data_IF_212953406944
#
_entry.id   IF_212953406944
#
_cell.length_a   1.000
_cell.length_b   1.000
_cell.length_c   1.000
_cell.angle_alpha   90.00
_cell.angle_beta   90.00
_cell.angle_gamma   90.00
#
_symmetry.space_group_name_H-M   'P 1'
#
loop_
_entity.id
_entity.type
_entity.pdbx_description
1 polymer ?
#
# COMPACT_ATOMS: atom_id res chain seq x y z
N UNK A 1 -28.28 3.81 -33.90
CA UNK A 1 -28.66 3.21 -32.72
C UNK A 1 -27.41 2.98 -31.60
N UNK A 2 -27.67 2.67 -30.26
CA UNK A 2 -26.24 2.99 -29.32
C UNK A 2 -26.76 1.61 -28.17
N UNK A 3 -25.15 1.24 -27.90
CA UNK A 3 -25.05 -0.54 -26.78
C UNK A 3 -23.84 -0.48 -25.95
N UNK A 4 -24.50 -0.14 -24.72
CA UNK A 4 -23.92 0.04 -23.83
C UNK A 4 -23.66 -1.70 -23.01
N UNK A 5 -22.05 -1.72 -23.10
CA UNK A 5 -21.91 -3.38 -22.60
C UNK A 5 -22.01 -3.66 -21.04
N UNK A 6 -22.62 -3.67 -20.78
CA UNK A 6 -22.94 -3.97 -19.18
C UNK A 6 -21.37 -3.96 -17.68
N UNK A 7 -20.58 -5.56 -18.48
CA UNK A 7 -19.43 -5.65 -17.92
C UNK A 7 -18.34 -4.34 -17.55
N UNK A 8 -18.58 -3.58 -19.11
CA UNK A 8 -17.02 -2.83 -19.20
C UNK A 8 -17.49 -1.56 -18.53
N UNK A 9 -18.99 -1.43 -18.90
CA UNK A 9 -19.69 0.14 -18.97
C UNK A 9 -19.35 0.65 -20.09
N UNK A 10 -18.72 0.82 -21.25
CA UNK A 10 -18.40 1.04 -22.44
C UNK A 10 -19.75 1.17 -23.43
N UNK A 11 -19.98 2.54 -23.86
CA UNK A 11 -21.17 2.67 -24.75
C UNK A 11 -20.54 2.75 -25.69
N UNK A 12 -20.76 2.31 -27.29
CA UNK A 12 -20.59 1.99 -28.56
C UNK A 12 -22.03 2.28 -29.36
N UNK A 13 -21.72 3.76 -30.39
CA UNK A 13 -22.97 3.77 -31.25
C UNK A 13 -22.80 2.66 -32.76
N UNK A 14 -23.46 2.43 -33.12
CA UNK A 14 -23.60 1.83 -34.42
C UNK A 14 -23.74 2.63 -35.25
N UNK A 15 -22.73 2.75 -36.13
CA UNK A 15 -22.75 3.29 -37.48
C UNK A 15 -23.97 2.56 -38.92
N UNK A 16 -24.37 3.48 -39.55
CA UNK A 16 -25.70 2.53 -40.02
C UNK A 16 -25.43 1.70 -40.84
N UNK A 17 -25.56 0.63 -40.58
CA UNK A 17 -25.61 -0.77 -41.51
C UNK A 17 -26.52 -2.05 -41.45
N UNK A 18 -26.67 -2.32 -42.34
CA UNK A 18 -28.01 -3.47 -42.66
C UNK A 18 -27.85 -4.47 -41.61
N UNK A 19 -28.47 -5.33 -40.76
CA UNK A 19 -28.30 -6.72 -40.35
C UNK A 19 -29.51 -7.63 -40.96
N UNK A 20 -29.16 -8.31 -41.25
CA UNK A 20 -29.85 -9.63 -42.15
C UNK A 20 -30.25 -10.56 -41.28
N UNK A 21 -31.98 -10.59 -40.80
CA UNK A 21 -32.65 -11.69 -40.07
C UNK A 21 -33.20 -13.14 -41.37
N UNK A 22 -33.09 -13.72 -41.02
CA UNK A 22 -33.30 -15.23 -41.52
C UNK A 22 -33.83 -16.06 -40.44
N UNK A 23 -34.85 -16.78 -40.69
CA UNK A 23 -35.83 -17.82 -40.04
C UNK A 23 -34.67 -18.19 -38.65
N UNK A 24 -33.60 -18.25 -39.03
CA UNK A 24 -32.40 -19.27 -38.27
C UNK A 24 -31.07 -19.33 -37.66
N UNK A 25 -30.92 -17.74 -38.52
CA UNK A 25 -29.66 -16.80 -38.45
C UNK A 25 -30.11 -15.17 -38.45
N UNK A 26 -29.25 -14.42 -37.34
CA UNK A 26 -28.68 -12.90 -37.42
C UNK A 26 -27.34 -12.64 -37.90
N UNK A 27 -27.83 -12.38 -39.11
CA UNK A 27 -26.39 -12.23 -40.01
C UNK A 27 -25.70 -10.45 -39.82
N UNK A 28 -25.09 -10.64 -39.05
CA UNK A 28 -24.35 -9.15 -38.52
C UNK A 28 -23.34 -8.17 -39.96
N UNK A 29 -23.01 -9.14 -40.90
CA UNK A 29 -22.48 -8.64 -41.56
C UNK A 29 -21.21 -7.95 -41.14
N UNK A 30 -20.97 -6.66 -41.35
CA UNK A 30 -19.65 -5.90 -41.07
C UNK A 30 -20.40 -4.78 -40.46
N UNK A 31 -20.36 -4.46 -39.34
CA UNK A 31 -20.78 -3.26 -38.60
C UNK A 31 -19.68 -2.73 -38.09
N UNK A 32 -19.70 -1.76 -38.41
CA UNK A 32 -18.98 0.04 -37.50
C UNK A 32 -19.78 0.57 -36.36
N UNK A 33 -19.02 -0.14 -35.03
CA UNK A 33 -19.01 0.85 -33.81
C UNK A 33 -18.16 1.79 -33.69
N UNK A 34 -18.64 2.74 -33.06
CA UNK A 34 -17.73 3.65 -32.27
C UNK A 34 -17.51 3.87 -30.93
N UNK A 35 -16.86 4.58 -30.46
CA UNK A 35 -16.96 4.95 -29.19
C UNK A 35 -17.56 6.48 -28.70
N UNK A 36 -17.71 6.96 -27.67
CA UNK A 36 -17.93 8.55 -27.25
C UNK A 36 -16.84 9.27 -27.60
N UNK A 37 -15.32 9.12 -27.96
CA UNK A 37 -13.97 9.66 -28.70
C UNK A 37 -14.09 9.83 -30.19
N UNK A 38 -15.19 8.62 -30.95
CA UNK A 38 -15.85 8.76 -32.29
C UNK A 38 -14.37 7.67 -32.54
N UNK A 39 -13.60 6.76 -32.27
CA UNK A 39 -12.98 5.95 -32.66
C UNK A 39 -13.73 4.76 -32.60
N UNK A 40 -13.02 4.11 -33.92
CA UNK A 40 -13.85 3.28 -34.65
C UNK A 40 -13.51 1.73 -34.22
N UNK A 41 -14.40 0.53 -34.52
CA UNK A 41 -14.31 -0.44 -34.66
C UNK A 41 -15.42 -1.33 -35.26
N UNK A 42 -14.53 -2.81 -35.74
CA UNK A 42 -15.56 -3.26 -36.57
C UNK A 42 -15.92 -4.84 -35.85
N UNK A 43 -17.22 -5.17 -35.56
CA UNK A 43 -17.85 -6.35 -35.03
C UNK A 43 -18.25 -7.26 -36.67
N UNK A 44 -17.92 -8.29 -36.75
CA UNK A 44 -18.53 -8.85 -37.92
C UNK A 44 -19.58 -10.29 -37.79
N UNK A 45 -19.72 -11.68 -38.09
CA UNK A 45 -20.48 -12.36 -37.67
C UNK A 45 -22.13 -12.70 -37.76
N UNK A 46 -22.28 -13.95 -37.30
CA UNK A 46 -23.50 -14.46 -36.71
C UNK A 46 -24.11 -14.55 -35.69
N UNK A 47 -25.47 -15.04 -35.90
CA UNK A 47 -25.96 -15.25 -34.32
C UNK A 47 -27.02 -16.23 -35.08
N UNK A 48 -26.75 -18.22 -34.71
CA UNK A 48 -27.77 -18.93 -35.12
C UNK A 48 -28.69 -19.00 -33.99
N UNK A 49 -30.10 -19.60 -34.36
CA UNK A 49 -31.21 -19.27 -33.13
C UNK A 49 -32.43 -20.55 -33.85
N UNK A 50 -33.02 -21.07 -33.09
CA UNK A 50 -34.34 -21.46 -33.33
C UNK A 50 -35.52 -20.94 -32.94
N UNK A 51 -36.50 -20.11 -33.48
CA UNK A 51 -37.03 -18.96 -32.99
C UNK A 51 -36.43 -18.34 -31.75
N UNK A 52 -35.29 -17.61 -32.00
CA UNK A 52 -34.51 -17.09 -30.93
C UNK A 52 -33.88 -17.71 -29.27
N UNK A 53 -34.55 -18.87 -29.40
CA UNK A 53 -34.51 -20.26 -28.70
C UNK A 53 -32.79 -20.77 -29.44
N UNK A 54 -32.41 -21.41 -28.59
CA UNK A 54 -30.92 -22.56 -28.18
C UNK A 54 -29.78 -21.53 -29.66
N UNK A 55 -29.35 -20.22 -29.03
CA UNK A 55 -28.43 -19.33 -29.16
C UNK A 55 -27.13 -19.40 -29.70
N UNK A 56 -26.81 -19.86 -30.77
CA UNK A 56 -24.87 -19.88 -30.66
C UNK A 56 -24.09 -18.85 -31.79
N UNK A 57 -23.21 -18.73 -30.85
CA UNK A 57 -22.90 -17.12 -31.47
C UNK A 57 -21.29 -17.67 -31.98
N UNK A 58 -20.86 -16.96 -33.17
CA UNK A 58 -19.62 -16.41 -33.85
C UNK A 58 -19.56 -15.44 -34.61
N UNK A 59 -18.74 -14.28 -33.13
CA UNK A 59 -18.95 -13.19 -33.25
C UNK A 59 -17.09 -12.47 -33.26
N UNK A 60 -16.53 -11.66 -34.33
CA UNK A 60 -15.24 -11.45 -34.12
C UNK A 60 -15.39 -10.20 -33.91
N UNK A 61 -15.44 -8.67 -33.30
CA UNK A 61 -14.88 -7.93 -33.39
C UNK A 61 -13.12 -7.17 -33.31
N UNK A 62 -12.91 -6.37 -33.85
CA UNK A 62 -11.43 -5.80 -33.65
C UNK A 62 -11.13 -4.13 -33.66
N UNK A 63 -10.78 -3.64 -32.87
CA UNK A 63 -10.83 -2.39 -32.92
C UNK A 63 -9.63 -1.67 -34.30
N UNK A 64 -10.31 -0.55 -34.65
CA UNK A 64 -9.27 0.09 -35.63
C UNK A 64 -7.80 0.73 -35.26
N UNK A 65 -7.43 1.62 -35.84
CA UNK A 65 -5.86 1.94 -35.82
C UNK A 65 -6.06 3.39 -34.14
N UNK A 66 -7.45 3.28 -34.12
CA UNK A 66 -7.22 4.48 -32.88
C UNK A 66 -7.86 3.55 -31.62
N UNK A 67 -7.00 3.60 -30.12
CA UNK A 67 -7.41 2.67 -29.04
C UNK A 67 -8.51 3.34 -28.65
N UNK A 68 -9.42 2.03 -28.59
CA UNK A 68 -10.94 2.41 -28.31
C UNK A 68 -10.86 2.54 -26.49
N UNK A 69 -11.73 3.08 -25.90
CA UNK A 69 -12.25 2.88 -24.57
C UNK A 69 -12.98 1.15 -24.71
N UNK A 70 -12.36 0.58 -24.05
CA UNK A 70 -12.46 -0.68 -23.44
C UNK A 70 -12.89 -1.34 -22.07
N UNK A 71 -12.51 -0.38 -20.72
CA UNK A 71 -13.00 -0.42 -19.62
C UNK A 71 -13.41 1.34 -19.29
N UNK A 72 -14.91 1.17 -18.88
CA UNK A 72 -15.04 2.57 -18.13
C UNK A 72 -15.95 2.29 -16.80
N UNK A 73 -15.52 1.42 -15.21
CA UNK A 73 -15.70 1.18 -14.84
C UNK A 73 -15.93 1.97 -12.83
N UNK A 74 -16.11 2.31 -12.25
CA UNK A 74 -16.55 2.78 -11.19
C UNK A 74 -16.59 1.48 -10.32
N UNK A 75 -16.05 1.96 -9.15
CA UNK A 75 -16.42 1.39 -7.61
C UNK A 75 -17.36 0.69 -7.60
N UNK A 76 -18.96 1.13 -7.99
CA UNK A 76 -20.58 1.26 -7.90
C UNK A 76 -20.70 0.00 -9.02
N UNK A 77 -19.44 0.03 -10.17
CA UNK A 77 -20.12 -1.25 -11.08
C UNK A 77 -19.23 -2.64 -10.68
N UNK A 78 -18.05 -2.55 -10.00
CA UNK A 78 -17.33 -3.59 -9.73
C UNK A 78 -16.48 -3.41 -8.36
N UNK A 79 -16.69 -4.28 -7.43
CA UNK A 79 -15.93 -3.79 -6.36
C UNK A 79 -15.02 -4.84 -5.95
N UNK A 80 -14.58 -5.68 -7.13
CA UNK A 80 -13.27 -6.52 -6.87
C UNK A 80 -11.97 -5.50 -7.77
N UNK A 81 -12.65 -4.41 -8.93
CA UNK A 81 -11.83 -4.22 -9.52
C UNK A 81 -12.29 -2.96 -10.54
N UNK A 82 -11.88 -1.38 -10.66
CA UNK A 82 -12.59 -0.63 -11.72
C UNK A 82 -11.58 -0.09 -12.13
N UNK A 83 -11.56 0.84 -12.98
CA UNK A 83 -10.99 1.90 -13.65
C UNK A 83 -11.44 1.99 -15.13
N UNK A 84 -10.59 2.51 -15.70
CA UNK A 84 -10.64 2.92 -17.11
C UNK A 84 -9.55 3.00 -18.07
N UNK A 85 -9.84 2.14 -19.29
CA UNK A 85 -8.66 1.31 -20.10
C UNK A 85 -8.93 1.70 -21.38
N UNK A 86 -7.95 2.18 -22.21
CA UNK A 86 -8.01 2.59 -23.78
C UNK A 86 -7.13 1.73 -24.19
N UNK A 87 -7.45 0.98 -25.58
CA UNK A 87 -6.68 -0.45 -26.06
C UNK A 87 -7.09 -0.51 -27.50
N UNK A 88 -6.19 -1.37 -27.79
CA UNK A 88 -6.29 -1.80 -29.18
C UNK A 88 -6.25 -3.27 -29.06
N UNK A 89 -7.32 -4.07 -29.93
CA UNK A 89 -7.18 -5.52 -30.05
C UNK A 89 -8.30 -6.47 -30.83
N UNK A 90 -8.55 -7.76 -30.24
CA UNK A 90 -9.33 -8.27 -31.00
C UNK A 90 -10.39 -9.60 -29.62
N UNK A 91 -11.20 -9.17 -30.07
CA UNK A 91 -12.25 -10.13 -29.22
C UNK A 91 -13.21 -11.15 -30.53
N UNK A 92 -12.88 -12.58 -30.29
CA UNK A 92 -13.88 -13.45 -30.43
C UNK A 92 -15.12 -14.25 -29.53
N UNK A 93 -16.02 -14.19 -29.71
CA UNK A 93 -16.94 -14.73 -29.01
C UNK A 93 -17.91 -16.08 -30.18
N UNK A 94 -17.50 -17.32 -29.37
CA UNK A 94 -17.64 -18.62 -30.48
C UNK A 94 -18.58 -19.64 -29.41
N UNK A 95 -19.56 -20.40 -29.72
CA UNK A 95 -20.27 -21.44 -29.34
C UNK A 95 -21.94 -21.04 -28.37
N UNK A 96 -22.20 -22.20 -28.16
CA UNK A 96 -23.91 -21.87 -27.92
C UNK A 96 -23.86 -21.01 -26.22
N UNK A 97 -25.13 -20.50 -26.45
CA UNK A 97 -25.55 -20.26 -25.18
C UNK A 97 -25.20 -20.85 -23.91
N UNK A 98 -24.96 -21.78 -23.66
CA UNK A 98 -25.27 -22.90 -22.50
C UNK A 98 -23.34 -23.05 -22.38
N UNK A 99 -22.37 -22.36 -23.15
CA UNK A 99 -20.81 -22.74 -22.89
C UNK A 99 -20.30 -21.92 -24.16
N UNK A 100 -20.77 -20.32 -23.84
CA UNK A 100 -20.06 -19.69 -24.97
C UNK A 100 -18.58 -19.72 -24.54
N UNK A 101 -17.70 -19.16 -25.75
CA UNK A 101 -16.15 -19.34 -25.26
C UNK A 101 -15.77 -17.97 -26.17
N UNK A 102 -15.19 -16.93 -24.48
CA UNK A 102 -15.18 -15.48 -25.48
C UNK A 102 -13.08 -15.40 -25.50
N UNK A 103 -12.50 -14.74 -25.99
CA UNK A 103 -11.15 -15.00 -26.66
C UNK A 103 -10.62 -13.69 -26.24
N UNK A 104 -10.33 -12.66 -26.09
CA UNK A 104 -10.06 -11.26 -26.00
C UNK A 104 -8.02 -11.37 -26.11
N UNK A 105 -7.64 -10.54 -27.07
CA UNK A 105 -6.54 -10.18 -27.26
C UNK A 105 -6.20 -8.41 -27.26
N UNK A 106 -5.86 -7.98 -26.38
CA UNK A 106 -6.05 -6.59 -25.88
C UNK A 106 -4.44 -6.07 -25.93
N UNK A 107 -4.11 -4.80 -25.99
CA UNK A 107 -2.93 -4.55 -25.93
C UNK A 107 -3.34 -2.42 -25.10
N UNK A 108 -2.88 -2.04 -24.00
CA UNK A 108 -3.02 -1.07 -23.60
C UNK A 108 -2.68 0.14 -24.79
N UNK A 109 -3.26 1.59 -24.72
CA UNK A 109 -2.82 2.56 -25.95
C UNK A 109 -1.20 3.22 -25.27
N UNK A 110 -0.45 3.30 -26.64
CA UNK A 110 0.25 4.12 -26.94
C UNK A 110 0.32 5.87 -26.29
N UNK A 111 -0.70 5.74 -26.48
CA UNK A 111 -0.84 7.69 -26.47
C UNK A 111 -1.74 7.77 -25.25
N UNK A 112 -2.48 7.17 -24.65
CA UNK A 112 -3.71 7.19 -23.84
C UNK A 112 -3.26 6.80 -22.59
N UNK A 113 -3.28 7.21 -21.38
CA UNK A 113 -3.64 6.80 -20.33
C UNK A 113 -4.39 5.89 -20.01
N UNK A 114 -3.88 4.75 -18.77
CA UNK A 114 -5.32 4.11 -18.63
C UNK A 114 -4.69 3.56 -17.26
N UNK A 115 -5.99 3.58 -15.86
CA UNK A 115 -5.40 3.21 -14.64
C UNK A 115 -6.72 2.31 -14.06
N UNK A 116 -6.50 1.41 -13.30
CA UNK A 116 -6.73 0.53 -13.08
C UNK A 116 -6.83 0.30 -11.40
N UNK A 117 -7.86 0.26 -10.58
CA UNK A 117 -7.59 0.25 -9.37
C UNK A 117 -8.06 -1.49 -8.86
N UNK A 118 -7.47 -1.47 -8.06
CA UNK A 118 -7.77 -3.38 -7.26
C UNK A 118 -8.12 -2.94 -5.53
N UNK A 119 -9.09 -3.59 -5.06
CA UNK A 119 -9.09 -3.43 -3.73
C UNK A 119 -9.05 -4.78 -3.10
N UNK A 120 -8.25 -4.59 -1.58
CA UNK A 120 -8.30 -5.98 -0.71
C UNK A 120 -9.73 -6.29 -0.34
N UNK A 121 -9.65 -7.90 -0.60
CA UNK A 121 -11.04 -8.33 0.12
C UNK A 121 -11.41 -8.31 1.54
N UNK A 122 -10.35 -7.64 2.55
CA UNK A 122 -10.51 -6.94 3.74
C UNK A 122 -11.52 -5.42 4.28
N UNK A 123 -11.13 -5.06 2.94
CA UNK A 123 -12.38 -3.85 3.15
C UNK A 123 -14.13 -4.39 3.29
N UNK A 124 -14.24 -5.62 2.66
CA UNK A 124 -15.31 -6.15 3.21
C UNK A 124 -16.05 -6.39 4.63
N UNK A 125 -15.07 -6.15 5.58
CA UNK A 125 -15.35 -6.33 6.49
C UNK A 125 -15.42 -5.35 7.80
N UNK A 126 -14.62 -3.95 7.48
CA UNK A 126 -14.73 -3.14 8.53
C UNK A 126 -15.21 -1.31 8.11
N UNK A 127 -15.73 -1.79 7.13
CA UNK A 127 -16.33 -0.21 6.10
C UNK A 127 -17.50 0.07 5.89
N UNK A 128 -18.30 -1.15 5.64
CA UNK A 128 -19.62 -0.38 5.32
C UNK A 128 -21.05 -0.79 6.53
N UNK A 129 -21.14 -0.21 7.13
CA UNK A 129 -22.72 0.06 7.37
C UNK A 129 -23.85 -0.31 6.19
N UNK A 130 -24.36 -1.33 7.20
CA UNK A 130 -25.58 -1.51 6.32
C UNK A 130 -26.18 -0.41 5.33
N UNK A 131 -25.39 0.69 4.47
CA UNK A 131 -26.72 1.42 3.93
C UNK A 131 -27.69 0.60 3.32
N UNK A 132 -28.71 0.94 4.20
CA UNK A 132 -29.93 0.96 4.40
C UNK A 132 -30.36 1.06 2.85
N UNK A 133 -30.57 -0.05 1.77
CA UNK A 133 -31.24 -0.22 0.99
C UNK A 133 -32.16 -0.21 1.72
N UNK A 134 -33.49 1.19 1.13
CA UNK A 134 -34.59 1.26 1.38
C UNK A 134 -35.29 -0.20 0.50
N UNK A 135 -35.79 -1.57 1.29
CA UNK A 135 -36.52 -2.15 0.43
C UNK A 135 -37.84 -1.48 0.41
N UNK A 136 -37.91 -1.15 -0.65
CA UNK A 136 -39.17 -0.83 -1.32
C UNK A 136 -39.93 -1.88 -1.47
N UNK A 137 -40.52 -2.64 -0.42
CA UNK A 137 -41.71 -3.74 -0.12
C UNK A 137 -42.61 -3.52 -1.38
N UNK A 138 -42.66 -3.99 -2.88
CA UNK A 138 -42.87 -3.41 -3.81
C UNK A 138 -43.27 -4.90 -5.15
N UNK A 139 -43.82 -5.82 -4.92
CA UNK A 139 -44.05 -6.92 -5.54
C UNK A 139 -42.65 -8.11 -5.81
N UNK A 140 -43.34 -9.16 -4.92
CA UNK A 140 -43.21 -10.57 -5.94
C UNK A 140 -42.61 -10.73 -7.52
N UNK A 141 -41.31 -10.95 -8.04
CA UNK A 141 -41.13 -11.39 -9.34
C UNK A 141 -41.50 -12.62 -9.36
N UNK A 142 -43.20 -12.91 -9.67
CA UNK A 142 -43.57 -14.06 -10.16
C UNK A 142 -42.90 -14.84 -10.98
N UNK A 143 -42.25 -15.86 -10.61
CA UNK A 143 -41.56 -17.11 -11.25
C UNK A 143 -42.16 -16.70 -12.67
N UNK A 144 -42.10 -16.47 -13.91
CA UNK A 144 -42.23 -16.63 -15.18
C UNK A 144 -41.12 -17.28 -15.62
N UNK A 145 -41.52 -18.47 -15.71
CA UNK A 145 -40.54 -19.64 -16.37
C UNK A 145 -41.34 -19.87 -17.68
N UNK A 146 -40.61 -19.46 -19.15
CA UNK A 146 -39.97 -20.02 -19.97
C UNK A 146 -38.88 -19.88 -20.45
N UNK A 147 -37.75 -20.99 -20.91
CA UNK A 147 -37.22 -21.15 -21.90
C UNK A 147 -35.71 -20.37 -22.21
N UNK A 148 -34.69 -21.72 -22.10
CA UNK A 148 -33.10 -20.77 -22.11
C UNK A 148 -32.63 -21.83 -21.32
N UNK A 149 -31.48 -22.68 -22.03
CA UNK A 149 -30.86 -23.78 -20.92
C UNK A 149 -29.72 -22.47 -20.27
N UNK A 150 -29.23 -23.06 -18.98
CA UNK A 150 -27.98 -21.99 -18.34
C UNK A 150 -27.18 -21.25 -18.78
N UNK A 151 -27.04 -20.28 -19.11
CA UNK A 151 -26.08 -18.96 -20.10
C UNK A 151 -24.75 -19.56 -19.09
N UNK A 152 -24.15 -19.89 -20.28
CA UNK A 152 -22.20 -20.03 -19.42
C UNK A 152 -21.51 -19.07 -20.32
N UNK A 153 -20.60 -18.53 -19.71
CA UNK A 153 -19.59 -18.17 -20.76
C UNK A 153 -18.21 -18.05 -19.93
N UNK A 154 -17.39 -18.47 -20.39
CA UNK A 154 -15.89 -18.98 -20.42
C UNK A 154 -15.29 -17.65 -20.56
N UNK A 155 -14.15 -16.84 -20.88
CA UNK A 155 -13.51 -15.54 -21.12
C UNK A 155 -11.91 -15.44 -20.76
N UNK A 156 -11.41 -15.44 -21.75
CA UNK A 156 -10.02 -15.95 -21.43
C UNK A 156 -9.48 -14.88 -22.43
N UNK A 157 -8.49 -13.34 -21.74
CA UNK A 157 -7.79 -12.72 -21.83
C UNK A 157 -6.46 -12.41 -21.69
N UNK A 158 -5.56 -11.97 -22.69
CA UNK A 158 -3.95 -12.39 -23.25
C UNK A 158 -3.96 -10.64 -23.31
N UNK A 159 -3.59 -9.87 -22.33
CA UNK A 159 -3.77 -8.50 -22.14
C UNK A 159 -1.88 -8.26 -21.75
N UNK A 160 -1.89 -6.90 -22.75
CA UNK A 160 -0.08 -6.64 -22.75
C UNK A 160 -0.16 -5.12 -22.38
N UNK A 161 0.31 -4.60 -20.83
CA UNK A 161 0.28 -3.46 -20.51
C UNK A 161 1.59 -2.99 -20.78
N UNK A 162 1.39 -1.60 -21.00
CA UNK A 162 2.63 -0.54 -21.28
C UNK A 162 2.96 0.36 -20.52
N UNK A 163 3.81 1.33 -20.19
CA UNK A 163 4.32 2.44 -19.14
C UNK A 163 3.40 3.24 -19.14
N UNK A 164 2.01 3.45 -19.78
CA UNK A 164 1.17 4.75 -19.58
C UNK A 164 -0.06 3.60 -18.77
N UNK A 165 0.02 2.34 -18.64
CA UNK A 165 -0.99 2.03 -17.40
C UNK A 165 -0.67 2.16 -16.04
N UNK A 166 -1.20 2.86 -15.25
CA UNK A 166 -1.10 2.77 -13.77
C UNK A 166 -1.72 1.72 -13.11
N UNK A 167 -1.81 0.87 -12.15
CA UNK A 167 -2.23 -0.10 -11.51
C UNK A 167 -2.17 0.44 -9.78
N UNK A 168 -3.39 0.84 -9.49
CA UNK A 168 -3.65 1.27 -8.24
C UNK A 168 -4.02 0.05 -7.60
N UNK A 169 -2.78 -0.33 -6.01
CA UNK A 169 -3.71 -1.54 -5.01
C UNK A 169 -3.81 -0.28 -3.75
N UNK A 170 -5.10 -0.73 -3.13
CA UNK A 170 -5.39 -0.18 -2.06
C UNK A 170 -5.80 -1.27 -1.02
N UNK A 171 -4.58 -1.20 -0.21
CA UNK A 171 -4.20 -2.03 1.03
C UNK A 171 -5.23 -2.23 2.10
N UNK A 172 -5.75 -0.98 3.07
CA UNK A 172 -6.28 -0.26 3.39
C UNK A 172 -7.13 0.75 3.28
N UNK A 173 -8.53 1.24 2.49
CA UNK A 173 -9.34 2.27 2.14
C UNK A 173 -9.88 2.78 3.35
N UNK A 174 -9.78 2.72 4.83
CA UNK A 174 -9.97 3.13 5.97
C UNK A 174 -8.85 4.14 6.14
N UNK A 175 -7.71 3.86 6.07
CA UNK A 175 -6.26 3.87 6.43
C UNK A 175 -5.74 5.30 4.84
N UNK A 176 -6.25 4.91 4.25
CA UNK A 176 -5.68 5.33 2.85
C UNK A 176 -4.62 4.77 2.25
N UNK A 177 -3.86 3.62 3.20
CA UNK A 177 -2.52 2.94 2.53
C UNK A 177 -2.88 2.15 1.09
N UNK A 178 -1.82 2.36 0.13
CA UNK A 178 -2.17 2.55 -1.65
C UNK A 178 -1.12 2.14 -2.23
N UNK A 179 -0.49 1.11 -2.79
CA UNK A 179 0.55 1.36 -3.68
C UNK A 179 0.22 1.75 -5.47
N UNK A 180 0.79 2.50 -5.78
CA UNK A 180 0.21 3.08 -7.34
C UNK A 180 1.50 2.97 -7.61
N UNK A 181 1.50 2.24 -9.31
CA UNK A 181 2.51 2.08 -9.96
C UNK A 181 1.91 1.95 -11.70
N UNK A 182 3.15 2.43 -12.52
CA UNK A 182 3.11 2.20 -13.95
C UNK A 182 4.38 1.67 -14.21
N UNK A 183 3.70 0.98 -14.95
CA UNK A 183 4.57 -0.45 -15.68
C UNK A 183 4.23 -0.82 -16.79
N UNK A 184 4.87 -2.17 -17.17
CA UNK A 184 4.79 -2.99 -18.53
C UNK A 184 4.30 -4.16 -17.65
N UNK A 185 3.82 -4.82 -18.43
CA UNK A 185 3.02 -6.33 -18.15
C UNK A 185 2.20 -7.08 -19.46
N UNK A 186 2.25 -8.88 -19.16
CA UNK A 186 2.02 -9.36 -20.20
C UNK A 186 0.66 -10.37 -19.22
N UNK A 187 -0.42 -10.20 -19.21
CA UNK A 187 -1.33 -10.94 -17.96
C UNK A 187 -2.36 -11.93 -18.54
N UNK A 188 -2.70 -12.73 -18.33
CA UNK A 188 -3.21 -14.07 -18.81
C UNK A 188 -4.27 -13.46 -17.77
N UNK A 189 -5.73 -13.28 -18.56
CA UNK A 189 -6.69 -13.33 -17.31
C UNK A 189 -7.50 -14.72 -17.70
N UNK A 190 -8.16 -15.22 -16.75
CA UNK A 190 -9.33 -16.41 -17.04
C UNK A 190 -10.14 -16.41 -16.22
N UNK A 191 -12.00 -16.43 -16.46
CA UNK A 191 -12.86 -16.59 -15.50
C UNK A 191 -14.07 -17.06 -16.75
N UNK A 192 -15.27 -17.13 -15.97
CA UNK A 192 -16.30 -17.56 -16.48
C UNK A 192 -17.27 -17.29 -15.14
N UNK A 193 -18.93 -17.53 -15.88
CA UNK A 193 -20.55 -17.90 -14.72
C UNK A 193 -19.54 -19.08 -13.88
N UNK A 194 -19.39 -19.99 -14.25
CA UNK A 194 -18.78 -21.36 -13.45
C UNK A 194 -17.19 -21.63 -12.89
N UNK A 195 -16.49 -20.49 -13.61
CA UNK A 195 -15.01 -20.44 -13.17
C UNK A 195 -14.61 -19.23 -12.30
N UNK A 196 -13.84 -19.86 -11.31
CA UNK A 196 -12.96 -18.77 -10.56
C UNK A 196 -12.35 -17.42 -11.51
N UNK A 197 -12.30 -16.65 -11.00
CA UNK A 197 -10.96 -15.40 -11.88
C UNK A 197 -9.55 -16.03 -11.33
N UNK A 198 -8.78 -16.53 -12.39
CA UNK A 198 -7.63 -16.36 -12.12
C UNK A 198 -6.72 -15.24 -13.46
N UNK A 199 -5.38 -14.73 -12.49
CA UNK A 199 -4.44 -13.93 -13.24
C UNK A 199 -3.37 -14.60 -13.29
N UNK A 200 -2.38 -14.45 -14.10
CA UNK A 200 -1.44 -15.51 -14.44
C UNK A 200 -0.26 -13.92 -15.58
N UNK A 201 0.50 -13.88 -14.66
CA UNK A 201 1.84 -13.09 -15.26
C UNK A 201 2.67 -11.98 -14.30
N UNK A 202 3.22 -11.13 -15.35
CA UNK A 202 3.97 -10.54 -14.27
C UNK A 202 3.84 -8.99 -14.88
N UNK A 203 3.45 -7.77 -14.13
CA UNK A 203 3.75 -6.26 -14.16
C UNK A 203 5.04 -6.11 -13.65
N UNK A 204 5.58 -6.01 -14.24
CA UNK A 204 7.08 -4.82 -13.90
C UNK A 204 7.22 -3.24 -13.86
N UNK A 205 6.85 -2.39 -12.47
CA UNK A 205 6.86 -1.34 -12.19
C UNK A 205 8.29 -0.14 -12.07
N UNK A 206 7.69 0.64 -13.53
CA UNK A 206 8.75 1.78 -14.01
C UNK A 206 8.77 2.52 -12.74
N UNK A 207 7.87 3.21 -12.30
CA UNK A 207 7.74 4.22 -11.50
C UNK A 207 6.15 4.31 -10.81
N UNK A 208 6.84 4.85 -9.26
CA UNK A 208 5.05 4.84 -8.73
C UNK A 208 5.44 5.28 -7.04
N UNK A 209 4.66 5.30 -6.45
CA UNK A 209 4.60 5.70 -4.98
C UNK A 209 3.56 4.57 -3.70
N UNK A 210 4.41 4.41 -2.63
CA UNK A 210 3.43 4.07 -1.64
C UNK A 210 3.46 4.55 -0.38
N UNK A 211 2.05 4.81 -0.25
CA UNK A 211 1.53 5.77 0.64
C UNK A 211 1.18 4.75 1.83
N UNK A 212 2.64 5.22 2.97
CA UNK A 212 2.44 4.34 4.05
C UNK A 212 1.43 5.49 5.06
N UNK A 213 0.45 4.46 5.67
CA UNK A 213 -0.12 5.17 6.28
C UNK A 213 -0.44 4.71 8.08
N UNK A 214 -0.44 5.56 9.10
CA UNK A 214 -0.40 5.50 9.89
C UNK A 214 -1.60 6.47 11.05
N UNK A 215 -2.54 4.95 12.00
CA UNK A 215 -3.45 5.29 12.84
C UNK A 215 -4.64 6.97 11.59
N UNK A 216 -4.49 6.74 10.80
CA UNK A 216 -5.02 7.85 9.30
C UNK A 216 -4.42 8.94 9.53
N UNK A 217 -3.78 9.51 10.54
CA UNK A 217 -3.55 11.10 10.45
C UNK A 217 -1.72 10.94 10.04
N UNK A 218 -0.63 10.05 10.11
CA UNK A 218 0.52 10.39 9.11
C UNK A 218 0.40 9.40 8.42
N UNK A 219 0.45 10.34 6.72
CA UNK A 219 0.80 9.92 5.66
C UNK A 219 2.24 10.15 5.00
N UNK A 220 2.98 9.02 4.76
CA UNK A 220 4.53 9.54 4.33
C UNK A 220 4.02 8.95 2.75
N UNK A 221 4.57 9.44 1.99
CA UNK A 221 4.82 8.92 0.93
C UNK A 221 6.26 8.78 -0.12
N UNK A 222 6.52 6.96 -0.32
CA UNK A 222 7.33 6.12 -0.43
C UNK A 222 7.53 6.85 -2.09
N UNK A 223 8.57 7.18 -2.69
CA UNK A 223 9.03 6.69 -3.87
C UNK A 223 9.35 5.36 -4.25
N UNK A 224 8.99 4.71 -5.33
CA UNK A 224 9.32 3.72 -5.66
C UNK A 224 10.92 3.80 -6.29
N UNK A 225 11.53 3.03 -5.86
CA UNK A 225 13.28 3.06 -6.97
C UNK A 225 12.98 2.69 -7.43
N UNK A 226 13.61 3.18 -8.50
CA UNK A 226 13.87 3.46 -9.98
C UNK A 226 15.18 1.82 -10.20
N UNK A 227 14.72 0.62 -11.72
CA UNK A 227 15.88 0.03 -11.24
C UNK A 227 15.62 -0.95 -10.43
N UNK A 228 15.13 -1.05 -8.86
CA UNK A 228 15.09 -2.09 -7.71
C UNK A 228 14.43 -3.12 -8.29
N UNK A 229 14.10 -3.55 -9.25
CA UNK A 229 13.19 -4.38 -10.15
C UNK A 229 11.84 -5.21 -9.36
N UNK A 230 11.39 -3.96 -9.36
CA UNK A 230 9.43 -3.62 -8.71
C UNK A 230 8.70 -4.35 -9.84
N UNK A 231 8.19 -5.13 -9.02
CA UNK A 231 7.22 -5.96 -9.50
C UNK A 231 5.67 -6.20 -9.14
N UNK A 232 4.41 -6.60 -9.62
CA UNK A 232 3.48 -7.65 -8.72
C UNK A 232 2.85 -8.73 -9.94
N UNK A 233 3.10 -9.83 -9.24
CA UNK A 233 3.13 -11.30 -10.25
C UNK A 233 1.85 -11.99 -9.92
N UNK A 234 0.76 -12.58 -10.59
CA UNK A 234 0.01 -12.84 -10.32
C UNK A 234 0.37 -14.68 -11.04
N UNK A 235 0.21 -15.73 -10.12
CA UNK A 235 -0.05 -17.26 -10.19
C UNK A 235 -1.11 -17.89 -11.02
N UNK A 236 -2.10 -17.38 -10.12
CA UNK A 236 -3.51 -17.86 -10.37
C UNK A 236 -4.61 -17.18 -9.49
N UNK A 237 -5.03 -17.03 -8.31
CA UNK A 237 -5.65 -16.48 -7.51
C UNK A 237 -5.52 -15.11 -7.47
N UNK A 238 -6.34 -13.99 -7.89
CA UNK A 238 -5.76 -12.35 -8.18
C UNK A 238 -5.72 -11.77 -6.63
N UNK A 239 -6.40 -12.02 -5.71
CA UNK A 239 -5.53 -12.00 -4.16
C UNK A 239 -4.49 -12.67 -3.63
N UNK A 240 -3.49 -13.38 -4.60
CA UNK A 240 -2.71 -14.17 -3.83
C UNK A 240 -1.21 -13.68 -4.74
N UNK A 241 -1.25 -12.20 -5.51
CA UNK A 241 -0.38 -11.94 -6.18
C UNK A 241 0.59 -11.75 -5.34
N UNK A 242 1.92 -12.12 -5.72
CA UNK A 242 3.43 -11.52 -5.44
C UNK A 242 3.63 -10.84 -5.34
N UNK A 243 4.42 -9.76 -4.61
CA UNK A 243 5.28 -8.18 -4.50
C UNK A 243 6.61 -8.05 -4.60
N UNK A 244 7.38 -7.91 -5.08
CA UNK A 244 8.51 -7.29 -4.82
C UNK A 244 8.74 -5.68 -4.64
N UNK A 245 8.54 -4.91 -3.69
CA UNK A 245 8.87 -3.54 -3.88
C UNK A 245 9.94 -2.79 -3.52
N UNK A 246 10.64 -1.75 -3.67
CA UNK A 246 11.40 -1.30 -2.83
C UNK A 246 11.32 -0.14 -3.00
N UNK A 247 10.73 1.04 -2.09
CA UNK A 247 10.58 2.45 -2.20
C UNK A 247 11.10 3.61 -0.85
N UNK A 248 11.24 4.53 -1.50
CA UNK A 248 12.51 5.30 -0.19
C UNK A 248 11.50 6.73 -0.41
N UNK A 249 11.88 6.44 0.91
CA UNK A 249 11.16 8.05 2.20
C UNK A 249 12.25 8.52 2.29
N UNK A 250 12.74 9.64 2.19
CA UNK A 250 13.52 11.03 2.25
C UNK A 250 13.20 12.08 3.15
N UNK A 251 14.02 12.04 4.31
CA UNK A 251 13.57 13.32 5.36
C UNK A 251 13.34 14.28 4.46
N UNK A 252 12.83 15.09 4.85
CA UNK A 252 12.22 16.80 4.78
C UNK A 252 13.42 17.69 4.97
N UNK A 253 14.35 17.04 6.13
CA UNK A 253 15.37 18.37 6.60
C UNK A 253 16.44 17.21 6.98
N UNK A 254 17.45 17.68 7.26
CA UNK A 254 18.72 17.21 7.52
C UNK A 254 18.73 16.74 9.04
N UNK A 255 18.87 15.31 9.42
CA UNK A 255 18.50 14.67 10.61
C UNK A 255 20.13 14.45 11.26
N UNK A 256 20.51 15.03 12.54
CA UNK A 256 21.45 15.18 13.18
C UNK A 256 21.99 13.62 13.40
N UNK A 257 23.21 13.31 13.58
CA UNK A 257 23.70 11.52 13.46
C UNK A 257 24.40 11.41 15.24
N UNK A 258 24.42 12.63 16.01
CA UNK A 258 24.17 12.75 17.13
C UNK A 258 23.81 11.88 18.16
N UNK A 259 22.90 10.95 18.09
CA UNK A 259 21.90 9.99 18.98
C UNK A 259 22.70 8.79 18.74
N UNK A 260 22.91 8.73 17.75
CA UNK A 260 23.67 7.00 17.10
C UNK A 260 25.24 7.10 17.54
N UNK A 261 25.77 8.50 17.31
CA UNK A 261 27.29 8.42 17.25
C UNK A 261 27.77 9.00 18.75
N UNK A 262 26.96 9.33 19.83
CA UNK A 262 27.34 9.18 20.99
C UNK A 262 27.50 8.13 22.16
N UNK A 263 26.49 7.11 21.52
CA UNK A 263 26.05 5.90 22.62
C UNK A 263 27.17 4.78 22.27
N UNK A 264 28.28 4.51 21.61
CA UNK A 264 28.99 3.07 21.89
C UNK A 264 30.15 3.12 21.37
N UNK A 265 31.15 4.32 20.71
CA UNK A 265 32.32 4.17 20.48
C UNK A 265 32.62 5.77 20.60
N UNK A 266 34.32 5.93 20.87
CA UNK A 266 34.84 6.86 21.23
C UNK A 266 34.90 7.82 19.63
N UNK A 267 34.03 8.20 19.22
CA UNK A 267 34.20 8.72 17.67
C UNK A 267 34.77 9.96 18.13
N UNK A 268 35.67 10.71 16.96
CA UNK A 268 36.39 11.96 17.28
C UNK A 268 35.44 12.56 17.09
N UNK A 269 35.31 13.81 18.26
CA UNK A 269 33.91 14.84 18.79
C UNK A 269 33.55 15.56 17.49
N UNK A 270 34.03 15.90 16.07
CA UNK A 270 33.71 16.47 14.97
C UNK A 270 32.68 15.56 14.30
N UNK A 271 32.40 14.27 14.47
CA UNK A 271 31.25 13.41 14.21
C UNK A 271 30.06 13.58 14.84
N UNK A 272 29.56 14.32 15.82
CA UNK A 272 28.69 14.39 16.62
C UNK A 272 27.48 15.93 16.22
N UNK A 273 27.95 16.42 15.53
CA UNK A 273 28.02 17.79 14.63
C UNK A 273 27.30 17.53 13.47
N UNK A 274 27.42 16.08 12.56
CA UNK A 274 27.04 15.73 11.30
C UNK A 274 25.54 16.21 11.66
N UNK A 275 25.13 16.78 10.21
CA UNK A 275 23.46 16.38 10.07
C UNK A 275 23.49 16.43 8.27
N UNK A 276 22.91 15.31 7.91
CA UNK A 276 22.37 15.13 6.70
C UNK A 276 21.01 14.24 5.97
N UNK A 277 20.99 14.06 4.99
CA UNK A 277 19.35 13.68 4.25
C UNK A 277 19.88 12.21 4.86
N UNK A 278 18.73 11.67 5.06
CA UNK A 278 18.79 9.99 5.58
C UNK A 278 17.57 9.57 4.60
N UNK A 279 17.55 8.02 3.71
CA UNK A 279 16.76 7.79 3.13
C UNK A 279 16.39 6.28 3.38
N UNK A 280 15.09 6.07 4.25
CA UNK A 280 14.30 5.04 4.31
C UNK A 280 14.04 4.49 3.41
N UNK A 281 14.78 3.13 3.41
CA UNK A 281 14.06 2.16 2.19
C UNK A 281 13.27 1.08 2.71
N UNK A 282 11.88 1.07 2.95
CA UNK A 282 11.21 0.45 2.41
C UNK A 282 10.88 -0.66 1.95
N UNK A 283 11.32 -2.18 2.27
CA UNK A 283 11.19 -3.30 1.04
C UNK A 283 9.96 -3.85 1.57
N UNK A 284 9.08 -3.94 0.67
CA UNK A 284 7.81 -4.70 0.41
C UNK A 284 8.05 -6.29 0.06
N UNK A 285 8.05 -7.33 0.42
CA UNK A 285 8.07 -8.55 0.39
C UNK A 285 6.61 -9.49 0.35
N UNK A 286 6.48 -10.70 -0.77
CA UNK A 286 5.73 -11.09 0.02
C UNK A 286 3.76 -11.21 -1.00
N UNK A 287 2.98 -11.31 -0.09
CA UNK A 287 1.54 -11.15 -0.88
C UNK A 287 1.16 -9.57 -0.89
N UNK A 288 0.84 -9.18 -1.80
CA UNK A 288 0.08 -8.00 -2.30
C UNK A 288 -0.58 -7.33 -1.40
N UNK A 289 -1.73 -7.60 -0.58
CA UNK A 289 -2.48 -7.44 0.35
C UNK A 289 -1.92 -7.41 1.99
N UNK A 290 -1.05 -8.36 2.06
CA UNK A 290 -0.26 -8.30 3.53
C UNK A 290 0.88 -8.53 3.70
N UNK A 291 1.79 -7.02 2.71
CA UNK A 291 3.66 -7.48 2.45
C UNK A 291 4.01 -7.41 3.69
N UNK A 292 5.08 -8.37 4.00
CA UNK A 292 6.13 -8.49 4.99
C UNK A 292 7.04 -7.10 4.70
N UNK A 293 7.27 -6.21 5.36
CA UNK A 293 7.81 -5.17 5.37
C UNK A 293 8.79 -4.67 6.35
N UNK A 294 10.17 -5.12 5.45
CA UNK A 294 11.33 -4.81 6.08
C UNK A 294 12.28 -3.43 5.71
N UNK A 295 13.03 -2.82 6.53
CA UNK A 295 13.52 -1.07 6.15
C UNK A 295 14.84 -1.71 6.08
N UNK A 296 15.70 -0.64 5.24
CA UNK A 296 16.86 -0.42 5.41
C UNK A 296 17.37 1.11 5.26
N UNK A 297 18.49 1.59 6.01
CA UNK A 297 19.00 2.93 5.74
C UNK A 297 19.95 2.80 4.62
N UNK A 298 19.62 4.63 4.01
CA UNK A 298 20.33 4.85 3.07
C UNK A 298 20.59 6.02 3.11
N UNK A 299 21.68 7.07 2.19
CA UNK A 299 22.53 8.10 2.14
C UNK A 299 22.67 8.40 1.09
N UNK A 300 22.57 10.05 0.47
CA UNK A 300 23.05 10.82 -0.45
C UNK A 300 24.30 10.63 -0.69
N UNK A 301 24.85 10.48 -2.26
CA UNK A 301 25.97 10.11 -2.36
C UNK A 301 26.86 11.43 -1.45
N UNK A 302 27.93 10.80 -1.24
CA UNK A 302 29.01 11.62 -0.68
C UNK A 302 29.11 11.92 0.91
N UNK A 303 27.77 11.73 1.44
CA UNK A 303 27.28 11.43 2.82
C UNK A 303 28.77 10.93 3.62
N UNK A 304 28.90 11.64 4.39
CA UNK A 304 29.86 11.45 5.60
C UNK A 304 29.46 9.97 6.25
N UNK A 305 27.99 9.69 6.16
CA UNK A 305 27.42 7.79 6.82
C UNK A 305 27.88 7.24 5.66
N UNK A 306 28.37 7.57 4.64
CA UNK A 306 28.90 6.57 3.16
C UNK A 306 30.16 6.01 3.45
N UNK A 307 30.85 7.95 3.63
CA UNK A 307 32.58 8.23 3.18
C UNK A 307 33.13 8.09 4.70
N UNK A 308 32.76 8.00 5.42
CA UNK A 308 33.51 8.03 6.73
C UNK A 308 33.40 6.55 7.48
N UNK A 309 34.47 5.41 7.46
CA UNK A 309 34.50 4.51 7.83
C UNK A 309 34.11 4.43 9.13
N UNK A 310 33.94 4.65 10.18
CA UNK A 310 33.54 4.85 11.60
C UNK A 310 31.83 5.19 11.83
N UNK A 311 31.39 5.85 10.72
CA UNK A 311 29.91 5.88 10.71
C UNK A 311 29.31 4.96 9.75
N UNK A 312 30.04 4.81 8.89
CA UNK A 312 29.66 3.37 7.77
C UNK A 312 29.53 1.76 8.72
N UNK A 313 30.80 1.72 9.74
CA UNK A 313 30.64 0.61 10.57
C UNK A 313 29.37 0.91 11.57
N UNK A 314 29.29 1.98 12.04
CA UNK A 314 28.04 2.29 12.94
C UNK A 314 26.72 1.83 12.13
N UNK A 315 26.28 2.79 10.78
CA UNK A 315 25.36 2.11 10.16
C UNK A 315 24.72 0.65 9.35
N UNK A 316 26.00 0.05 9.40
CA UNK A 316 26.11 -1.47 9.10
C UNK A 316 25.89 -2.33 10.28
N UNK A 317 26.26 -2.13 12.09
CA UNK A 317 25.52 -2.66 12.77
C UNK A 317 24.51 -2.53 12.91
N UNK A 318 23.85 -0.88 12.97
CA UNK A 318 22.34 -0.55 13.41
C UNK A 318 21.37 -1.52 12.41
N UNK A 319 21.83 -1.60 11.20
CA UNK A 319 21.03 -2.52 9.41
C UNK A 319 21.22 -3.91 10.52
N UNK A 320 21.93 -4.69 10.95
CA UNK A 320 22.00 -6.05 11.27
C UNK A 320 21.16 -6.52 12.88
N UNK A 321 20.59 -5.33 13.55
CA UNK A 321 19.77 -5.43 14.30
C UNK A 321 18.30 -5.09 13.95
N UNK A 322 17.60 -5.58 13.77
CA UNK A 322 16.30 -5.48 13.12
C UNK A 322 14.92 -4.32 13.81
N UNK A 323 15.42 -5.06 15.56
CA UNK A 323 14.51 -3.85 16.48
C UNK A 323 14.72 -3.24 16.41
N UNK A 324 16.17 -2.30 16.74
CA UNK A 324 16.96 -1.52 17.18
C UNK A 324 16.58 -0.58 15.94
N UNK A 325 16.84 -0.96 14.35
CA UNK A 325 16.80 -0.34 13.27
C UNK A 325 15.14 0.16 12.85
N UNK A 326 14.10 -0.46 12.99
CA UNK A 326 12.58 -0.58 13.11
C UNK A 326 12.06 0.64 13.89
N UNK A 327 12.64 0.88 14.96
CA UNK A 327 12.81 1.99 15.92
C UNK A 327 13.66 3.06 15.82
N UNK A 328 14.97 2.81 14.70
CA UNK A 328 15.48 4.48 14.38
C UNK A 328 14.04 4.91 13.21
N UNK A 329 13.70 4.04 12.23
CA UNK A 329 13.22 4.27 11.04
C UNK A 329 11.89 4.68 11.79
N UNK A 330 11.20 3.92 12.62
CA UNK A 330 9.93 4.57 13.26
C UNK A 330 10.31 6.57 14.01
N UNK A 331 11.06 6.33 14.58
CA UNK A 331 11.99 7.75 14.71
C UNK A 331 11.96 9.32 13.54
N UNK A 332 12.85 8.44 12.26
CA UNK A 332 12.91 8.80 11.80
C UNK A 332 11.61 9.74 10.71
N UNK A 333 10.70 8.61 10.30
CA UNK A 333 9.48 8.68 10.07
C UNK A 333 8.44 9.84 10.83
N UNK A 334 8.27 9.48 12.12
CA UNK A 334 7.49 10.06 12.77
C UNK A 334 8.10 11.81 13.50
N UNK A 335 9.51 11.66 13.56
CA UNK A 335 9.92 12.71 14.31
C UNK A 335 11.18 13.36 13.07
N UNK A 336 11.38 13.01 12.05
CA UNK A 336 12.49 13.41 11.45
C UNK A 336 14.12 13.84 12.07
N UNK A 337 14.11 12.56 13.31
CA UNK A 337 15.48 12.27 13.83
C UNK A 337 15.78 10.99 14.22
N UNK A 338 16.92 10.49 14.98
CA UNK A 338 17.23 9.47 15.18
C UNK A 338 17.05 9.36 16.45
N UNK A 339 16.45 8.17 17.06
CA UNK A 339 16.21 7.73 18.05
C UNK A 339 17.73 7.56 19.00
N UNK A 340 17.98 7.65 20.21
CA UNK A 340 19.16 7.37 21.16
C UNK A 340 19.50 5.82 21.04
N UNK A 341 20.60 5.34 20.55
CA UNK A 341 21.03 3.88 20.74
C UNK A 341 21.41 3.70 22.10
N UNK A 342 20.87 2.81 22.52
CA UNK A 342 20.80 1.49 23.99
C UNK A 342 20.63 2.42 24.73
N UNK A 343 20.53 1.65 26.10
CA UNK A 343 20.89 2.21 27.50
C UNK A 343 21.74 3.08 27.96
N UNK A 344 22.14 3.42 26.74
CA UNK A 344 23.55 4.48 27.47
C UNK A 344 22.78 6.07 27.94
N UNK A 345 23.22 6.01 29.50
CA UNK A 345 23.38 7.39 29.83
C UNK A 345 24.06 7.87 29.87
N UNK A 346 23.81 8.49 29.02
CA UNK A 346 25.40 9.70 28.08
C UNK A 346 24.34 10.65 27.82
N UNK A 347 24.05 11.52 28.90
CA UNK A 347 24.27 13.36 28.56
C UNK A 347 22.90 13.40 27.84
N UNK A 348 21.64 13.16 28.17
CA UNK A 348 20.10 14.28 27.63
C UNK A 348 20.59 15.48 28.15
N UNK A 349 21.43 16.01 28.62
CA UNK A 349 22.51 17.10 28.43
C UNK A 349 22.55 17.87 27.03
N UNK A 350 23.06 17.07 26.22
CA UNK A 350 23.32 17.56 25.09
C UNK A 350 22.22 17.48 23.81
N UNK A 351 21.02 17.58 24.35
CA UNK A 351 20.03 18.24 23.82
C UNK A 351 19.79 19.64 24.39
N UNK A 352 21.05 19.95 24.63
CA UNK A 352 21.42 21.79 24.49
C UNK A 352 20.63 22.59 23.58
N UNK A 353 19.94 23.57 24.03
CA UNK A 353 19.37 24.43 23.29
C UNK A 353 18.44 24.41 21.70
N UNK A 354 18.77 23.21 21.38
CA UNK A 354 17.50 23.19 20.42
C UNK A 354 16.29 22.23 20.25
N UNK A 355 15.84 21.94 21.27
CA UNK A 355 14.52 21.24 21.44
C UNK A 355 13.79 21.38 22.95
N UNK A 356 14.71 22.03 23.84
CA UNK A 356 13.90 22.40 25.32
C UNK A 356 12.52 23.26 25.18
N UNK A 357 12.87 23.78 24.40
CA UNK A 357 11.40 25.08 23.98
C UNK A 357 10.11 23.88 23.55
N UNK A 358 9.93 22.76 23.20
CA UNK A 358 8.74 22.59 22.23
C UNK A 358 8.19 20.94 22.99
N UNK A 359 9.14 20.22 23.95
CA UNK A 359 8.69 18.57 24.66
C UNK A 359 7.44 19.32 25.88
N UNK A 360 6.62 19.69 25.23
CA UNK A 360 5.76 19.59 26.68
C UNK A 360 5.28 17.84 27.10
N UNK A 361 5.40 17.38 28.57
CA UNK A 361 4.70 16.25 28.66
C UNK A 361 3.34 15.42 28.04
N UNK A 362 2.65 15.82 27.30
CA UNK A 362 1.46 15.38 26.33
C UNK A 362 1.95 14.85 25.05
N UNK A 363 3.03 15.67 24.53
CA UNK A 363 3.97 15.55 23.07
C UNK A 363 4.22 13.62 23.45
N UNK A 364 5.12 13.66 24.21
CA UNK A 364 5.81 12.26 24.74
C UNK A 364 4.61 11.13 24.73
N UNK A 365 3.52 11.08 25.41
CA UNK A 365 2.67 10.24 25.44
C UNK A 365 1.86 9.62 24.62
N UNK A 366 1.78 10.76 23.38
CA UNK A 366 1.08 10.24 22.09
C UNK A 366 2.25 9.80 20.96
N UNK A 367 3.57 10.21 20.95
CA UNK A 367 4.50 9.57 19.98
C UNK A 367 4.49 8.86 20.64
N UNK A 368 4.78 7.83 22.51
CA UNK A 368 4.89 6.61 22.56
C UNK A 368 3.40 5.95 21.83
N UNK A 369 2.37 6.36 21.93
CA UNK A 369 1.39 5.30 21.53
C UNK A 369 1.67 5.52 19.71
N UNK A 370 2.04 6.49 19.40
CA UNK A 370 2.11 6.41 17.77
C UNK A 370 3.36 5.49 17.66
N UNK A 371 4.39 5.41 18.22
CA UNK A 371 5.77 4.29 18.13
C UNK A 371 5.36 2.81 18.33
N UNK A 372 4.52 2.47 19.45
CA UNK A 372 4.36 1.50 19.99
C UNK A 372 3.63 0.99 18.59
N UNK A 373 2.58 1.29 17.97
CA UNK A 373 1.80 1.12 16.93
C UNK A 373 2.68 0.73 15.63
N UNK A 374 3.20 1.85 15.15
CA UNK A 374 3.74 1.64 13.90
C UNK A 374 5.29 0.32 14.44
N UNK A 375 5.47 -0.01 15.65
CA UNK A 375 6.59 -1.26 15.50
C UNK A 375 5.67 -2.15 15.62
N UNK A 376 4.46 -2.52 15.84
CA UNK A 376 3.85 -3.68 15.90
C UNK A 376 3.07 -3.83 14.38
N UNK A 377 3.20 -2.73 13.82
CA UNK A 377 3.00 -2.94 12.34
C UNK A 377 4.18 -3.51 11.61
N UNK A 378 5.04 -3.64 12.14
CA UNK A 378 6.43 -3.77 11.45
C UNK A 378 6.97 -5.37 12.08
N UNK A 379 7.13 -5.37 13.50
CA UNK A 379 6.71 -6.94 13.96
C UNK A 379 5.90 -6.30 15.41
N UNK A 380 5.22 -7.65 15.04
CA UNK A 380 3.56 -7.89 15.87
C UNK A 380 4.16 -7.92 17.33
N UNK A 381 5.25 -8.57 17.47
CA UNK A 381 6.11 -8.94 19.11
C UNK A 381 6.90 -7.96 19.83
N UNK A 382 6.96 -6.79 19.04
CA UNK A 382 7.47 -5.51 19.77
C UNK A 382 6.61 -4.75 20.52
N UNK A 383 6.96 -4.29 21.53
CA UNK A 383 6.40 -2.79 22.09
C UNK A 383 7.22 -1.95 23.25
N UNK A 384 7.17 -0.67 22.90
CA UNK A 384 8.31 0.24 23.65
C UNK A 384 7.33 1.09 23.59
N UNK A 385 7.23 1.47 25.04
CA UNK A 385 6.64 2.14 26.32
C UNK A 385 7.69 3.58 26.44
N UNK A 386 7.74 4.59 25.91
CA UNK A 386 8.33 5.67 26.80
C UNK A 386 7.55 6.19 27.69
N UNK A 387 7.96 7.11 28.92
CA UNK A 387 6.71 8.05 29.62
C UNK A 387 7.59 8.97 29.97
N UNK A 388 7.67 10.17 30.08
CA UNK A 388 8.20 11.26 30.48
C UNK A 388 7.50 12.21 31.20
N UNK A 389 7.54 12.66 32.69
CA UNK A 389 6.72 13.82 34.07
C UNK A 389 8.19 14.57 33.88
N UNK A 390 7.77 15.74 34.17
CA UNK A 390 8.71 17.03 34.56
C UNK A 390 7.59 17.80 35.19
N UNK A 391 8.50 17.61 36.77
CA UNK A 391 7.64 18.26 37.87
C UNK A 391 8.43 19.66 37.88
N UNK A 392 7.54 20.81 37.68
CA UNK A 392 7.42 21.97 38.24
C UNK A 392 6.96 22.06 39.86
N UNK A 393 8.55 22.54 40.14
CA UNK A 393 8.04 23.13 41.66
C UNK A 393 7.88 24.28 41.92
N UNK A 394 6.56 24.92 42.28
CA UNK A 394 6.43 26.51 42.61
C UNK A 394 6.85 27.56 43.61
N UNK A 395 8.01 27.05 44.83
CA UNK A 395 8.35 27.06 46.00
C UNK A 395 10.16 27.93 45.23
N UNK A 396 9.76 29.16 44.96
CA UNK A 396 10.17 30.06 45.10
C UNK A 396 10.11 31.68 44.47
N UNK A 397 9.60 32.47 45.56
CA UNK A 397 9.22 33.89 44.94
C UNK A 397 9.98 34.90 45.03
N UNK A 398 11.31 34.98 44.74
CA UNK A 398 12.43 35.74 44.25
C UNK A 398 12.50 35.75 43.12
N UNK A 399 12.89 35.48 41.64
CA UNK A 399 13.12 34.93 40.23
C UNK A 399 12.25 34.63 39.43
N UNK A 400 11.94 35.66 38.88
CA UNK A 400 10.71 35.36 37.16
C UNK A 400 11.66 34.46 36.54
N UNK A 401 11.94 33.45 36.83
CA UNK A 401 12.69 32.05 35.79
C UNK A 401 12.03 30.80 36.21
N UNK A 402 11.05 30.51 35.17
CA UNK A 402 10.01 29.45 35.04
C UNK A 402 10.52 28.29 34.63
N UNK A 403 11.34 27.82 36.05
CA UNK A 403 12.15 26.14 35.75
C UNK A 403 11.36 25.01 36.14
N UNK A 404 11.90 24.28 35.46
CA UNK A 404 11.41 22.60 35.69
C UNK A 404 12.64 22.13 36.96
N UNK A 405 11.99 21.41 37.96
CA UNK A 405 13.18 20.98 38.72
C UNK A 405 13.88 19.77 38.41
N UNK A 406 13.25 18.47 38.14
CA UNK A 406 13.20 17.47 37.98
C UNK A 406 12.73 16.99 36.28
N UNK A 407 13.00 15.96 35.35
CA UNK A 407 12.78 14.74 34.84
C UNK A 407 12.73 13.57 35.07
N UNK A 408 11.28 13.30 35.29
CA UNK A 408 11.59 11.72 35.44
C UNK A 408 11.25 10.72 34.01
N UNK A 409 11.63 10.23 34.20
CA UNK A 409 11.47 8.90 32.80
C UNK A 409 11.50 7.95 32.89
N UNK A 410 10.37 6.90 31.96
CA UNK A 410 10.63 5.55 32.31
C UNK A 410 10.47 5.03 30.85
N UNK A 411 11.47 3.92 30.29
CA UNK A 411 11.45 3.54 29.44
C UNK A 411 11.30 1.55 29.78
N UNK A 412 10.35 1.30 29.12
CA UNK A 412 9.82 -0.06 28.80
C UNK A 412 9.77 -0.53 27.58
N UNK A 413 10.47 -1.95 27.26
CA UNK A 413 10.89 -2.72 26.19
C UNK A 413 10.64 -3.91 26.36
N UNK A 414 9.18 -4.38 25.92
CA UNK A 414 8.46 -5.75 25.63
C UNK A 414 8.69 -6.66 24.32
N UNK A 415 9.22 -7.56 24.60
CA UNK A 415 8.99 -8.77 23.16
C UNK A 415 7.99 -9.69 23.50
N UNK A 416 7.16 -10.05 22.58
CA UNK A 416 6.54 -11.37 22.93
C UNK A 416 7.29 -12.73 22.29
N UNK A 417 7.01 -13.73 22.58
CA UNK A 417 7.50 -15.04 21.82
C UNK A 417 6.35 -16.19 22.00
N UNK A 418 6.52 -16.89 20.90
CA UNK A 418 5.21 -18.04 20.69
C UNK A 418 3.91 -17.73 20.78
N UNK A 419 3.44 -16.99 20.30
CA UNK A 419 2.25 -16.20 20.20
C UNK A 419 1.88 -15.59 21.45
N UNK A 420 2.42 -14.71 21.72
CA UNK A 420 2.29 -14.18 23.10
C UNK A 420 2.09 -15.27 24.35
N UNK A 421 2.92 -16.53 24.72
CA UNK A 421 3.22 -17.17 25.46
C UNK A 421 3.99 -17.12 26.90
N UNK A 422 5.60 -16.07 26.26
CA UNK A 422 6.06 -15.61 26.76
C UNK A 422 6.85 -14.05 26.53
N UNK A 423 6.39 -13.43 27.02
CA UNK A 423 6.66 -11.98 27.83
C UNK A 423 7.37 -11.54 27.93
N UNK A 424 8.86 -11.28 27.41
CA UNK A 424 10.13 -10.70 28.02
C UNK A 424 10.05 -9.03 28.10
N UNK A 425 10.21 -8.10 29.32
CA UNK A 425 10.09 -6.72 29.51
C UNK A 425 11.25 -6.60 30.29
N UNK A 426 12.00 -5.14 29.32
CA UNK A 426 12.73 -4.66 30.45
C UNK A 426 12.36 -3.61 30.43
N UNK A 427 12.73 -2.96 31.43
CA UNK A 427 12.06 -1.52 32.44
C UNK A 427 13.23 -0.84 33.06
N UNK A 428 13.34 0.36 32.57
CA UNK A 428 14.52 1.52 33.55
C UNK A 428 13.74 2.63 33.45
N UNK A 429 13.73 3.32 34.61
CA UNK A 429 13.57 4.77 35.29
C UNK A 429 14.62 5.15 35.05
N UNK A 430 14.87 6.33 35.26
CA UNK A 430 15.47 7.40 35.37
C UNK A 430 14.96 8.69 35.48
N UNK A 431 15.79 9.53 36.40
CA UNK A 431 15.55 10.59 37.54
C UNK A 431 16.21 11.76 37.23
N UNK A 432 16.40 12.83 36.37
CA UNK A 432 16.97 13.76 36.29
C UNK A 432 16.77 15.08 36.51
N UNK A 433 17.21 15.78 37.57
CA UNK A 433 17.36 16.93 38.08
C UNK A 433 18.07 18.13 37.27
N UNK A 434 16.95 19.04 36.66
CA UNK A 434 17.64 20.14 35.78
C UNK A 434 18.26 21.30 36.00
N UNK A 435 18.57 21.41 37.23
CA UNK A 435 19.27 22.41 37.97
C UNK A 435 20.87 22.33 37.68
N UNK A 436 21.22 23.80 37.24
CA UNK A 436 22.89 23.99 36.32
C UNK A 436 23.92 23.63 37.55
N UNK A 437 23.76 23.39 38.40
CA UNK A 437 24.81 23.97 39.98
C UNK A 437 25.10 22.82 40.68
N UNK A 438 24.74 21.58 40.52
CA UNK A 438 25.15 20.27 41.38
C UNK A 438 25.84 19.29 40.53
N UNK A 439 26.83 18.89 41.03
CA UNK A 439 26.78 17.27 40.76
C UNK A 439 26.01 16.39 41.00
N UNK A 440 25.20 15.66 40.50
CA UNK A 440 23.96 15.17 40.48
C UNK A 440 25.06 13.11 40.02
N UNK A 441 24.49 12.40 40.79
CA UNK A 441 24.54 10.99 40.34
C UNK A 441 23.22 10.37 39.87
N UNK A 442 22.99 10.57 38.47
CA UNK A 442 22.15 10.12 38.38
C UNK A 442 21.74 8.50 38.05
N UNK A 443 20.69 8.09 38.98
CA UNK A 443 20.65 6.54 39.83
C UNK A 443 19.63 6.27 38.51
N UNK A 444 20.30 4.61 37.81
CA UNK A 444 19.73 3.91 36.72
C UNK A 444 18.91 2.57 37.36
N UNK A 445 17.98 2.28 37.54
CA UNK A 445 16.97 1.07 37.79
C UNK A 445 16.64 0.71 36.77
N UNK A 446 17.25 -0.33 36.72
CA UNK A 446 16.74 -1.81 35.52
C UNK A 446 16.22 -2.91 36.50
N UNK A 447 14.52 -2.96 35.53
CA UNK A 447 14.06 -4.05 36.09
C UNK A 447 13.94 -4.61 34.79
N UNK A 448 14.32 -6.87 35.05
CA UNK A 448 13.77 -7.51 33.53
C UNK A 448 12.88 -8.42 34.51
N UNK A 449 11.66 -8.22 33.69
CA UNK A 449 10.47 -9.34 33.90
C UNK A 449 10.28 -10.21 32.73
N UNK A 450 9.66 -11.59 33.46
CA UNK A 450 9.70 -12.43 32.49
C UNK A 450 8.05 -12.75 32.65
N UNK A 451 7.19 -13.07 31.75
CA UNK A 451 5.67 -13.63 32.05
C UNK A 451 5.78 -14.75 31.21
N UNK A 452 5.47 -16.19 31.58
CA UNK A 452 5.41 -16.97 30.86
C UNK A 452 3.92 -17.60 31.22
N UNK A 453 2.75 -17.52 29.92
CA UNK A 453 1.54 -18.33 30.11
C UNK A 453 1.71 -19.34 30.20
N UNK A 454 1.25 -20.23 31.06
CA UNK A 454 1.09 -21.53 31.28
C UNK A 454 0.37 -21.73 31.38
N UNK A 455 -0.47 -22.64 30.66
CA UNK A 455 -2.36 -23.18 29.86
C UNK A 455 -3.09 -22.68 31.49
#
# INVERSE_FOLDING_TARGET
AAVTVDFTKCRYELQDTEIEFTENEINLGTLTLRDRFQRQATVQGWIQHKSFGDMSYNITARTGVLPLELLNTTEKDNQTFFGRARGTGSLVLTGPQSDMQLKINASASNNDSSYITILSSDSRESGISDFMVERQYGQEMIAGKTLGGETNITYNVDLRANTLVTVNVILDPLTGDQIQGRGTGDLKIRSGTREDLSIRGRYDITEGSYMFTFQSFIRKPFELLKNAGNYIEWTGYPYNANIRIDAMYRNDKKVSFAPIVNSGVNLNSNNANIRDYVYVIAKLRGDLFRPDISFALDFPEGSPAKTDPELSFTFKQLQNNEDELNKQVAYLILSDNFAPLGNSTADITSFGDAVVNTITGKIANEVNKLLNNFLTKIDPNLRINFSSSFQRDFFNQSTSTIGFDRASSNLTIGRSFLDNRIILTVEGAFDVPIRADANYTTQLLPNITTEILIN
#
